data_IF_542954484907
#
_entry.id   IF_542954484907
#
_cell.length_a   1.000
_cell.length_b   1.000
_cell.length_c   1.000
_cell.angle_alpha   90.00
_cell.angle_beta   90.00
_cell.angle_gamma   90.00
#
_symmetry.space_group_name_H-M   'P 1'
#
loop_
_entity.id
_entity.type
_entity.pdbx_description
1 polymer ?
#
# COMPACT_ATOMS: atom_id res chain seq x y z
N UNK A 1 -4.41 -13.92 -11.05
CA UNK A 1 -3.35 -14.66 -11.57
C UNK A 1 -2.46 -15.56 -10.48
N UNK A 2 -2.33 -16.91 -10.32
CA UNK A 2 -1.44 -17.76 -9.53
C UNK A 2 -0.23 -17.60 -9.13
N UNK A 3 0.62 -17.24 -7.99
CA UNK A 3 1.64 -16.64 -8.00
C UNK A 3 2.33 -18.14 -8.47
N UNK A 4 2.85 -18.26 -9.35
CA UNK A 4 2.86 -19.84 -9.71
C UNK A 4 4.59 -19.84 -8.89
N UNK A 5 5.55 -18.93 -8.87
CA UNK A 5 6.93 -18.89 -7.85
C UNK A 5 6.66 -19.30 -6.57
N UNK A 6 5.58 -18.95 -5.81
CA UNK A 6 5.13 -19.68 -4.79
C UNK A 6 5.04 -20.84 -4.86
N UNK A 7 4.48 -21.72 -5.49
CA UNK A 7 4.28 -23.06 -5.93
C UNK A 7 5.45 -23.92 -5.68
N UNK A 8 6.52 -23.25 -6.52
CA UNK A 8 7.87 -24.02 -6.16
C UNK A 8 8.69 -23.74 -4.90
N UNK A 9 8.17 -22.59 -4.54
CA UNK A 9 8.65 -23.00 -3.28
C UNK A 9 7.85 -23.35 -1.77
N UNK A 10 6.94 -24.42 -2.08
CA UNK A 10 6.12 -24.76 -1.43
C UNK A 10 6.34 -26.27 -0.43
N UNK A 11 7.67 -26.53 -1.05
CA UNK A 11 8.16 -27.54 -0.34
C UNK A 11 9.09 -27.17 0.57
N UNK A 12 9.75 -25.68 0.81
CA UNK A 12 10.47 -24.98 1.80
C UNK A 12 9.78 -24.77 2.42
N UNK A 13 8.66 -23.87 2.55
CA UNK A 13 7.24 -23.63 3.36
C UNK A 13 6.69 -25.01 4.05
N UNK A 14 6.84 -26.15 3.20
CA UNK A 14 5.74 -26.82 4.05
C UNK A 14 7.25 -27.39 5.20
N UNK A 15 8.50 -27.51 4.78
CA UNK A 15 9.58 -27.57 6.03
C UNK A 15 9.53 -26.71 7.36
N UNK A 16 9.22 -25.33 6.89
CA UNK A 16 9.21 -24.41 7.78
C UNK A 16 8.28 -24.12 8.48
N UNK A 17 7.28 -24.12 7.99
CA UNK A 17 6.03 -23.19 8.48
C UNK A 17 4.95 -24.33 8.32
N UNK A 18 5.33 -26.20 8.37
CA UNK A 18 4.29 -26.60 8.67
C UNK A 18 2.99 -26.92 7.55
N UNK A 19 1.75 -26.99 7.73
CA UNK A 19 0.97 -27.66 6.78
C UNK A 19 0.57 -26.24 5.87
N UNK A 20 -0.20 -26.15 4.81
CA UNK A 20 -0.48 -24.59 3.98
C UNK A 20 -1.46 -23.98 4.84
N UNK A 21 -2.39 -24.49 5.67
CA UNK A 21 -2.69 -23.56 6.29
C UNK A 21 -2.17 -22.78 7.87
N UNK A 22 -1.46 -23.43 7.92
CA UNK A 22 -0.46 -22.78 9.10
C UNK A 22 0.26 -21.72 8.61
N UNK A 23 0.77 -21.94 7.19
CA UNK A 23 1.78 -20.83 5.93
C UNK A 23 0.70 -19.68 5.91
N UNK A 24 -0.44 -19.65 5.52
CA UNK A 24 -1.61 -18.95 5.39
C UNK A 24 -2.32 -17.70 6.77
N UNK A 25 -2.54 -18.80 8.13
CA UNK A 25 -1.96 -18.46 8.88
C UNK A 25 -1.35 -17.42 9.70
N UNK A 26 0.27 -17.91 9.25
CA UNK A 26 0.94 -17.03 10.20
C UNK A 26 1.02 -15.72 10.26
N UNK A 27 1.38 -15.17 8.69
CA UNK A 27 1.25 -13.52 8.32
C UNK A 27 0.07 -12.81 9.74
N UNK A 28 -1.43 -13.79 9.11
CA UNK A 28 -2.69 -13.05 9.82
C UNK A 28 -1.82 -13.18 11.42
N UNK A 29 -1.85 -14.51 12.13
CA UNK A 29 -1.15 -14.37 13.12
C UNK A 29 -0.27 -13.24 13.79
N UNK A 30 0.87 -13.22 12.97
CA UNK A 30 1.94 -11.96 13.39
C UNK A 30 1.01 -10.38 12.92
N UNK A 31 0.31 -10.39 12.31
CA UNK A 31 -0.87 -9.10 12.13
C UNK A 31 -1.93 -8.79 13.49
N UNK A 32 -2.46 -9.82 13.67
CA UNK A 32 -3.31 -10.16 14.91
C UNK A 32 -2.34 -9.77 16.06
N UNK A 33 -1.10 -10.65 16.06
CA UNK A 33 -0.02 -10.16 17.61
C UNK A 33 0.28 -8.59 17.48
N UNK A 34 0.21 -8.43 16.57
CA UNK A 34 0.63 -6.71 16.93
C UNK A 34 -0.61 -5.66 17.26
N UNK A 35 -1.83 -5.85 16.27
CA UNK A 35 -2.92 -5.22 16.49
C UNK A 35 -3.15 -5.55 18.69
N UNK A 36 -3.34 -7.03 18.55
CA UNK A 36 -3.40 -7.07 20.21
C UNK A 36 -2.46 -6.28 21.51
N UNK A 37 -1.40 -5.92 21.03
CA UNK A 37 -0.27 -4.95 21.52
C UNK A 37 -0.37 -3.75 21.53
N UNK A 38 -1.52 -3.18 20.80
CA UNK A 38 -2.18 -1.94 20.59
C UNK A 38 -2.80 -1.89 22.38
N UNK A 39 -2.73 -0.39 23.07
CA UNK A 39 -3.32 -0.66 24.39
C UNK A 39 -4.58 0.19 24.22
N UNK A 40 -5.59 -0.90 23.86
CA UNK A 40 -7.21 -0.54 23.87
C UNK A 40 -7.81 -0.12 24.93
N UNK A 41 -8.77 1.05 24.83
CA UNK A 41 -10.15 1.06 25.94
C UNK A 41 -11.03 -0.43 25.23
N UNK A 42 -11.00 -0.91 25.99
CA UNK A 42 -11.97 -2.35 25.88
C UNK A 42 -13.54 -2.26 25.72
N UNK A 43 -13.74 -0.95 25.34
CA UNK A 43 -15.15 -0.55 24.55
C UNK A 43 -15.78 -1.58 23.27
N UNK A 44 -16.09 -2.20 23.35
CA UNK A 44 -16.66 -2.86 21.83
C UNK A 44 -17.97 -2.44 21.65
N UNK A 45 -17.73 -2.10 20.26
CA UNK A 45 -19.22 -1.32 19.32
C UNK A 45 -18.76 -0.34 18.69
N UNK A 46 -17.40 -0.69 17.74
CA UNK A 46 -17.16 0.21 17.07
C UNK A 46 -15.61 1.07 17.87
N UNK A 47 -15.65 1.20 19.20
CA UNK A 47 -14.25 2.26 19.59
C UNK A 47 -13.11 1.78 19.62
N UNK A 48 -13.50 0.55 19.92
CA UNK A 48 -12.26 -0.83 20.20
C UNK A 48 -11.42 -0.94 18.76
N UNK A 49 -12.00 -1.03 17.74
CA UNK A 49 -11.84 -1.26 16.31
C UNK A 49 -11.13 0.03 15.82
N UNK A 50 -11.78 1.15 16.28
CA UNK A 50 -11.46 2.69 15.92
C UNK A 50 -9.79 3.20 16.59
N UNK A 51 -9.55 2.31 17.48
CA UNK A 51 -8.36 3.00 18.66
C UNK A 51 -7.49 1.78 17.69
N UNK A 52 -7.58 0.45 17.34
CA UNK A 52 -7.17 -0.46 16.88
C UNK A 52 -6.37 0.40 15.44
N UNK A 53 -7.48 0.94 14.51
CA UNK A 53 -6.97 0.87 13.07
C UNK A 53 -6.20 2.37 13.25
N UNK A 54 -6.71 3.41 14.17
CA UNK A 54 -5.95 4.85 14.25
C UNK A 54 -4.46 4.61 14.82
N UNK A 55 -4.24 3.78 15.75
CA UNK A 55 -3.24 3.42 15.76
C UNK A 55 -2.19 2.46 15.15
N UNK A 56 -2.26 1.69 14.46
CA UNK A 56 -1.52 1.14 13.31
C UNK A 56 -1.67 2.23 12.56
N UNK A 57 -2.65 3.32 11.78
CA UNK A 57 -2.30 4.60 10.75
C UNK A 57 -1.35 5.00 11.55
N UNK A 58 -1.06 5.59 12.49
CA UNK A 58 -0.37 6.21 13.36
C UNK A 58 0.67 5.86 13.16
N UNK A 59 1.29 4.55 13.12
CA UNK A 59 2.48 3.70 13.01
C UNK A 59 3.08 3.92 11.28
N UNK A 60 2.11 3.49 10.77
CA UNK A 60 2.41 3.47 9.22
C UNK A 60 2.77 5.19 8.77
N UNK A 61 1.81 5.74 9.44
CA UNK A 61 2.05 7.19 8.82
C UNK A 61 3.43 7.84 9.25
N UNK A 62 3.60 7.54 10.64
CA UNK A 62 5.34 7.93 11.31
C UNK A 62 6.12 7.13 10.05
N UNK A 63 6.40 5.85 10.01
CA UNK A 63 6.91 5.16 9.14
C UNK A 63 7.24 5.44 7.64
N UNK A 64 6.23 6.27 7.13
CA UNK A 64 6.61 7.24 5.88
C UNK A 64 6.85 8.41 6.09
N UNK A 65 6.83 9.01 7.01
CA UNK A 65 7.79 10.51 7.34
C UNK A 65 9.32 10.38 7.39
N UNK A 66 9.07 8.80 8.74
CA UNK A 66 10.47 8.86 8.82
C UNK A 66 11.17 8.42 7.44
N UNK A 67 11.15 7.64 6.96
CA UNK A 67 11.46 8.15 5.12
C UNK A 67 11.45 8.72 4.38
N UNK A 68 10.76 9.68 4.61
CA UNK A 68 10.80 10.97 3.18
C UNK A 68 11.89 11.85 3.63
N UNK A 69 12.65 11.99 2.20
CA UNK A 69 13.62 13.02 1.90
C UNK A 69 13.76 14.48 2.96
N UNK A 70 12.79 14.43 3.18
CA UNK A 70 12.65 15.84 3.90
C UNK A 70 12.24 15.72 5.68
N UNK A 71 12.45 14.55 5.99
CA UNK A 71 12.48 14.25 7.09
C UNK A 71 12.85 15.18 8.15
N UNK A 72 12.78 15.88 9.25
CA UNK A 72 14.00 16.99 10.00
C UNK A 72 15.03 15.91 10.62
N UNK A 73 16.43 16.64 10.85
CA UNK A 73 17.49 15.86 11.19
C UNK A 73 16.97 15.08 13.02
N UNK A 74 16.80 15.95 13.38
CA UNK A 74 16.00 15.87 14.89
C UNK A 74 15.35 14.04 15.19
N UNK A 75 14.32 14.20 13.55
CA UNK A 75 13.19 12.80 13.93
C UNK A 75 14.05 12.04 13.20
N UNK A 76 15.16 12.12 12.41
CA UNK A 76 15.87 10.79 11.69
C UNK A 76 16.93 9.86 12.62
N UNK A 77 17.52 11.09 13.71
CA UNK A 77 17.82 10.28 14.33
C UNK A 77 17.11 9.55 15.55
N UNK A 78 15.88 9.81 15.68
CA UNK A 78 14.86 8.56 16.34
C UNK A 78 14.50 7.08 15.39
N UNK A 79 14.78 7.94 13.95
CA UNK A 79 14.36 6.68 13.16
C UNK A 79 15.49 5.34 13.41
N UNK A 80 16.96 5.53 13.45
CA UNK A 80 17.73 4.28 14.48
C UNK A 80 17.14 3.47 15.21
N UNK A 81 16.90 4.51 16.27
CA UNK A 81 15.56 3.85 17.46
C UNK A 81 14.55 3.23 17.35
N UNK A 82 13.68 3.87 16.61
CA UNK A 82 12.91 3.19 15.93
C UNK A 82 12.66 1.42 14.97
N UNK A 83 13.72 2.16 14.19
CA UNK A 83 14.42 0.54 13.58
C UNK A 83 14.97 -0.63 14.75
N UNK A 84 15.42 0.01 15.61
CA UNK A 84 16.13 -1.24 16.50
C UNK A 84 14.69 -1.52 17.64
N UNK A 85 14.10 -0.98 17.33
CA UNK A 85 12.99 -1.51 18.53
C UNK A 85 11.43 -2.32 17.70
N UNK A 86 11.27 -1.89 16.79
CA UNK A 86 10.37 -2.70 15.87
C UNK A 86 10.28 -2.95 14.32
N UNK A 87 12.10 -3.08 14.27
CA UNK A 87 11.91 -3.98 13.10
C UNK A 87 12.33 -5.57 13.55
N UNK A 88 12.03 -6.72 13.38
CA UNK A 88 12.17 -8.05 13.06
C UNK A 88 13.57 -7.69 12.12
N UNK A 89 14.40 -8.50 13.19
CA UNK A 89 15.65 -9.26 12.00
C UNK A 89 15.21 -10.23 10.91
N UNK A 90 14.60 -9.21 9.75
CA UNK A 90 14.83 -9.54 8.39
C UNK A 90 15.91 -9.48 7.70
N UNK A 91 16.45 -10.17 6.83
CA UNK A 91 17.77 -9.96 5.97
C UNK A 91 17.11 -8.32 5.27
N UNK A 92 17.57 -7.33 5.18
CA UNK A 92 17.16 -6.60 4.44
C UNK A 92 17.35 -6.90 3.02
N UNK A 93 16.26 -7.24 2.27
CA UNK A 93 16.24 -7.38 0.64
C UNK A 93 17.05 -6.64 0.22
N UNK A 94 17.94 -6.61 -0.11
CA UNK A 94 18.92 -5.22 -1.07
C UNK A 94 18.00 -4.58 -1.75
N UNK A 95 18.05 -2.78 -2.03
CA UNK A 95 17.77 -2.16 -2.52
C UNK A 95 17.76 -2.30 -4.45
N UNK A 96 16.70 -2.41 -4.97
CA UNK A 96 17.07 -3.26 -6.10
C UNK A 96 18.48 -2.41 -6.82
N UNK A 97 19.44 -2.86 -7.31
CA UNK A 97 21.18 -2.33 -7.56
C UNK A 97 20.60 -0.40 -8.07
N UNK A 98 20.81 0.12 -8.19
CA UNK A 98 20.85 1.33 -9.03
C UNK A 98 20.92 1.08 -10.62
N UNK A 99 20.03 1.40 -11.16
CA UNK A 99 19.52 1.04 -12.69
C UNK A 99 20.27 2.05 -13.15
N UNK A 100 21.62 1.28 -13.70
CA UNK A 100 21.89 1.87 -14.27
C UNK A 100 22.17 2.37 -16.61
N UNK A 101 20.74 2.00 -16.75
CA UNK A 101 20.25 1.52 -17.98
C UNK A 101 19.08 3.10 -18.10
N UNK A 102 18.87 3.41 -18.88
CA UNK A 102 18.06 4.15 -19.49
C UNK A 102 16.67 3.21 -19.96
N UNK A 103 15.37 2.99 -19.40
CA UNK A 103 14.55 2.06 -19.69
C UNK A 103 13.31 2.15 -19.30
N UNK A 104 12.55 1.38 -19.57
CA UNK A 104 11.20 1.26 -19.16
C UNK A 104 10.98 -0.44 -18.23
N UNK A 105 10.83 -0.10 -17.00
CA UNK A 105 10.80 -1.09 -15.94
C UNK A 105 9.09 -1.99 -15.86
N UNK A 106 9.47 -3.42 -15.31
CA UNK A 106 8.11 -4.43 -15.07
C UNK A 106 8.07 -3.98 -13.79
N UNK A 107 9.27 -4.00 -12.77
CA UNK A 107 8.99 -3.51 -11.56
C UNK A 107 9.97 -2.58 -11.19
N UNK A 108 9.70 -2.26 -9.59
CA UNK A 108 11.24 -1.43 -8.77
C UNK A 108 10.94 -1.24 -7.76
N UNK A 109 11.95 -1.60 -7.05
CA UNK A 109 12.00 -1.57 -5.33
C UNK A 109 12.48 -0.54 -4.63
N UNK A 110 11.86 0.24 -4.24
CA UNK A 110 11.73 1.76 -3.59
C UNK A 110 12.13 1.48 -1.66
N UNK A 111 13.18 1.85 -1.59
CA UNK A 111 12.62 1.69 0.21
C UNK A 111 11.94 0.41 0.35
N UNK A 112 12.54 -0.88 0.45
CA UNK A 112 11.90 -1.75 0.43
C UNK A 112 10.81 -2.36 0.26
N UNK A 113 10.08 -1.59 -0.62
CA UNK A 113 8.53 -1.75 -1.33
C UNK A 113 8.70 -1.63 -3.01
N UNK A 114 8.00 -2.84 -3.39
CA UNK A 114 8.28 -3.41 -4.63
C UNK A 114 6.69 -2.46 -5.23
N UNK A 115 7.22 -1.88 -6.27
CA UNK A 115 6.21 -0.92 -7.16
C UNK A 115 6.02 -2.06 -8.22
N UNK A 116 5.14 -2.02 -8.99
CA UNK A 116 4.98 -2.64 -10.36
C UNK A 116 3.90 -1.80 -11.48
N UNK A 117 4.23 -2.13 -12.31
CA UNK A 117 3.01 -1.54 -13.80
C UNK A 117 2.09 -2.43 -13.84
N UNK A 118 0.79 -1.72 -13.90
CA UNK A 118 -0.59 -2.49 -13.92
C UNK A 118 -0.74 -3.88 -14.92
N UNK A 119 -0.25 -3.90 -15.98
CA UNK A 119 0.42 -4.67 -16.98
C UNK A 119 0.66 -5.90 -16.15
N UNK A 120 1.90 -5.84 -15.21
CA UNK A 120 2.56 -6.82 -14.89
C UNK A 120 2.20 -7.26 -13.55
N UNK A 121 1.21 -6.83 -12.37
CA UNK A 121 0.76 -7.28 -11.26
C UNK A 121 0.16 -6.05 -11.06
N UNK A 122 -1.22 -6.01 -11.34
CA UNK A 122 -2.28 -5.16 -10.58
C UNK A 122 -2.31 -4.58 -9.76
N UNK A 123 -2.26 -5.68 -8.48
CA UNK A 123 -2.35 -4.91 -7.14
C UNK A 123 -0.88 -3.65 -6.56
N UNK A 124 0.27 -4.46 -7.10
CA UNK A 124 1.44 -3.70 -7.07
C UNK A 124 1.60 -2.31 -7.62
N UNK A 125 0.42 -2.08 -8.66
CA UNK A 125 0.56 -1.03 -9.64
C UNK A 125 -0.62 0.01 -8.86
N UNK A 126 -1.65 -0.53 -8.10
CA UNK A 126 -2.26 0.24 -7.39
C UNK A 126 -1.54 1.20 -5.69
N UNK A 127 -1.84 2.73 -5.83
CA UNK A 127 -1.07 3.70 -5.25
C UNK A 127 -2.01 4.52 -4.64
N UNK A 128 -1.73 4.97 -3.31
CA UNK A 128 -2.15 6.21 -3.07
C UNK A 128 -1.01 7.43 -3.00
N UNK A 129 -1.10 8.72 -3.60
CA UNK A 129 0.29 9.55 -3.85
C UNK A 129 -0.65 10.79 -3.86
N UNK A 130 0.35 11.63 -3.84
CA UNK A 130 0.26 12.98 -3.67
C UNK A 130 0.92 14.01 -4.97
N UNK A 131 0.22 14.55 -6.22
CA UNK A 131 0.81 14.59 -7.03
C UNK A 131 1.19 16.48 -6.88
N UNK A 132 0.94 16.91 -5.82
CA UNK A 132 1.62 18.22 -5.61
C UNK A 132 1.51 17.96 -3.87
N UNK A 133 2.42 18.57 -2.76
CA UNK A 133 2.70 18.54 -1.95
C UNK A 133 1.41 19.43 -1.41
N UNK A 134 0.55 20.09 -1.76
CA UNK A 134 -0.51 21.10 -1.39
C UNK A 134 -2.21 20.45 -1.87
N UNK A 135 -2.38 19.03 -2.50
CA UNK A 135 -3.30 18.33 -3.02
C UNK A 135 -3.50 17.18 -2.30
N UNK A 136 -4.86 16.93 -2.22
CA UNK A 136 -5.20 15.71 -1.62
C UNK A 136 -4.96 14.54 -1.92
N UNK A 137 -4.57 13.62 -1.05
CA UNK A 137 -4.33 12.25 -1.50
C UNK A 137 -5.26 12.03 -3.22
N UNK A 138 -4.35 11.07 -4.06
CA UNK A 138 -5.42 10.89 -4.63
C UNK A 138 -4.82 8.89 -5.21
N UNK A 139 -5.81 8.33 -5.57
CA UNK A 139 -5.86 7.09 -5.79
C UNK A 139 -5.26 6.67 -7.39
N UNK A 140 -4.38 6.44 -7.69
CA UNK A 140 -4.00 5.67 -9.52
C UNK A 140 -3.53 4.62 -9.43
N UNK A 141 -3.28 3.96 -10.87
CA UNK A 141 -2.54 2.95 -10.89
C UNK A 141 -1.36 3.07 -12.26
N UNK A 142 0.08 2.83 -11.68
CA UNK A 142 0.76 2.42 -12.31
C UNK A 142 1.09 1.78 -13.71
N UNK A 143 0.85 2.60 -14.79
CA UNK A 143 0.87 1.99 -16.02
C UNK A 143 2.59 2.23 -16.71
N UNK A 144 3.23 2.63 -16.17
CA UNK A 144 4.78 2.73 -16.71
C UNK A 144 5.62 3.38 -15.30
N UNK A 145 6.77 2.43 -15.39
CA UNK A 145 8.38 2.60 -14.69
C UNK A 145 8.90 3.19 -15.73
N UNK A 146 9.59 4.60 -15.14
CA UNK A 146 11.14 5.10 -16.36
C UNK A 146 11.76 5.26 -15.22
N UNK A 147 13.30 4.84 -15.34
CA UNK A 147 14.16 5.26 -15.13
C UNK A 147 15.27 5.90 -16.23
N UNK A 148 15.85 7.30 -15.95
CA UNK A 148 16.60 7.72 -16.83
C UNK A 148 17.80 8.20 -15.92
N UNK A 149 18.83 9.14 -16.44
CA UNK A 149 19.74 9.79 -15.76
C UNK A 149 19.22 10.97 -14.72
N UNK A 150 18.60 11.27 -14.43
CA UNK A 150 18.07 12.07 -13.56
C UNK A 150 17.00 11.36 -11.99
N UNK A 151 16.51 9.94 -12.55
CA UNK A 151 15.81 9.04 -11.34
C UNK A 151 14.89 8.65 -11.83
N UNK A 152 14.34 7.47 -11.23
CA UNK A 152 13.05 6.70 -11.62
C UNK A 152 11.55 7.41 -11.58
N UNK A 153 11.04 7.58 -12.54
CA UNK A 153 9.68 7.96 -12.06
C UNK A 153 8.61 7.14 -12.60
N UNK A 154 7.29 7.11 -12.18
CA UNK A 154 6.05 6.39 -12.32
C UNK A 154 5.20 7.24 -13.11
N UNK A 155 4.61 6.82 -14.14
CA UNK A 155 3.50 7.59 -15.17
C UNK A 155 2.24 6.77 -14.28
N UNK A 156 1.48 7.79 -13.79
CA UNK A 156 0.60 6.89 -13.47
C UNK A 156 -1.36 7.26 -13.69
N UNK A 157 -2.08 6.36 -13.71
CA UNK A 157 -3.22 6.35 -14.34
C UNK A 157 -4.20 6.80 -13.35
N UNK A 158 -4.83 7.92 -13.34
CA UNK A 158 -5.98 8.47 -12.17
C UNK A 158 -6.77 7.56 -11.62
N UNK A 159 -7.54 7.49 -10.78
CA UNK A 159 -8.67 6.55 -10.44
C UNK A 159 -9.81 7.72 -10.64
N UNK A 160 -10.86 7.06 -11.68
CA UNK A 160 -11.95 8.36 -11.31
C UNK A 160 -12.97 8.61 -10.42
N UNK A 161 -13.20 10.12 -9.61
CA UNK A 161 -13.67 10.38 -8.10
C UNK A 161 -15.15 9.60 -8.81
N UNK A 162 -15.47 9.65 -7.23
CA UNK A 162 -16.98 9.15 -7.80
C UNK A 162 -17.99 9.65 -8.21
N UNK A 163 -18.67 9.68 -8.66
CA UNK A 163 -20.01 10.64 -9.44
C UNK A 163 -20.58 11.62 -8.62
N UNK A 164 -20.78 12.81 -8.96
CA UNK A 164 -21.73 13.61 -8.13
C UNK A 164 -23.01 12.76 -8.01
N UNK A 165 -22.79 13.04 -6.76
CA UNK A 165 -24.51 12.40 -6.30
C UNK A 165 -24.27 11.34 -5.75
N UNK A 166 -23.72 10.81 -5.62
CA UNK A 166 -23.29 9.18 -5.64
C UNK A 166 -22.74 9.39 -4.23
N UNK A 167 -23.56 8.39 -3.15
CA UNK A 167 -22.94 8.31 -1.59
C UNK A 167 -22.34 7.39 -1.60
N UNK A 168 -20.86 7.75 -0.84
CA UNK A 168 -20.04 6.99 -0.19
C UNK A 168 -19.89 6.46 1.04
N UNK A 169 -20.14 5.38 1.12
CA UNK A 169 -20.58 4.34 2.43
C UNK A 169 -19.23 4.74 4.06
N UNK A 170 -18.41 4.73 3.41
CA UNK A 170 -17.28 4.93 4.03
C UNK A 170 -17.02 6.69 4.99
N UNK A 171 -18.03 7.50 4.10
CA UNK A 171 -17.78 8.78 4.81
C UNK A 171 -18.34 8.46 6.43
N UNK A 172 -19.00 7.45 6.32
CA UNK A 172 -19.14 7.59 8.08
C UNK A 172 -18.27 6.98 9.03
N UNK A 173 -17.17 6.66 8.55
CA UNK A 173 -16.11 6.27 9.18
C UNK A 173 -14.65 7.07 9.05
N UNK A 174 -14.76 8.35 9.51
CA UNK A 174 -13.54 9.51 9.41
C UNK A 174 -12.25 8.64 9.56
N UNK A 175 -12.30 8.18 10.57
CA UNK A 175 -11.01 7.55 10.65
C UNK A 175 -10.22 6.03 10.59
N UNK A 176 -11.24 5.57 9.13
CA UNK A 176 -10.53 4.50 7.97
C UNK A 176 -10.58 5.55 6.80
N UNK A 177 -9.48 4.81 6.53
CA UNK A 177 -9.31 6.15 4.90
C UNK A 177 -9.48 5.03 3.49
N UNK A 178 -10.91 4.78 3.55
CA UNK A 178 -11.17 4.14 2.66
C UNK A 178 -11.83 5.24 1.82
N UNK A 179 -12.23 5.49 0.61
CA UNK A 179 -13.14 6.13 -0.32
C UNK A 179 -13.52 5.53 -1.60
N UNK A 180 -15.11 5.41 -2.16
CA UNK A 180 -15.39 5.08 -2.80
C UNK A 180 -14.92 6.03 -3.93
N UNK A 181 -14.45 4.96 -5.24
CA UNK A 181 -14.12 5.71 -6.45
C UNK A 181 -15.21 4.90 -8.04
N UNK A 182 -14.73 5.60 -8.48
CA UNK A 182 -15.55 5.17 -10.00
C UNK A 182 -14.77 3.91 -10.30
N UNK A 183 -15.45 3.47 -11.23
CA UNK A 183 -14.66 1.76 -11.53
C UNK A 183 -13.82 2.35 -12.81
N UNK A 184 -14.27 3.40 -13.50
CA UNK A 184 -13.04 3.83 -15.01
C UNK A 184 -12.20 4.73 -13.80
N UNK A 185 -11.06 4.52 -14.95
CA UNK A 185 -9.78 5.36 -14.92
C UNK A 185 -10.31 6.69 -15.70
N UNK A 186 -9.32 7.75 -15.48
CA UNK A 186 -9.15 8.91 -15.78
C UNK A 186 -8.31 9.32 -16.98
N UNK A 187 -8.62 9.81 -18.05
CA UNK A 187 -7.39 10.04 -18.83
C UNK A 187 -6.10 10.28 -18.41
N UNK A 188 -5.93 10.99 -17.48
CA UNK A 188 -5.26 12.09 -16.49
C UNK A 188 -3.79 10.74 -16.38
N UNK A 189 -2.89 11.50 -17.03
CA UNK A 189 -1.64 10.97 -16.29
C UNK A 189 -0.88 11.36 -15.82
N UNK A 190 -0.16 11.18 -14.71
CA UNK A 190 0.56 11.71 -13.62
C UNK A 190 1.89 11.41 -13.89
N UNK A 191 2.75 12.10 -13.85
CA UNK A 191 4.97 11.40 -13.62
C UNK A 191 4.44 12.12 -12.36
N UNK A 192 5.47 10.98 -11.55
CA UNK A 192 5.54 11.52 -10.23
C UNK A 192 7.21 10.50 -9.96
N UNK A 193 7.46 11.04 -8.86
CA UNK A 193 8.80 10.21 -8.67
C UNK A 193 8.64 8.88 -7.07
N UNK A 194 8.93 8.50 -6.87
CA UNK A 194 8.72 7.19 -5.48
C UNK A 194 8.15 7.67 -4.31
N UNK A 195 8.76 9.16 -4.15
CA UNK A 195 8.95 9.26 -2.72
C UNK A 195 7.62 10.16 -2.33
N UNK A 196 7.11 10.25 -3.04
CA UNK A 196 5.43 10.86 -3.48
C UNK A 196 4.46 10.27 -3.57
N UNK A 197 4.64 8.65 -2.90
CA UNK A 197 4.06 7.76 -2.88
C UNK A 197 3.43 7.54 -1.68
N UNK A 198 2.58 7.37 -1.00
CA UNK A 198 2.01 7.66 -0.02
C UNK A 198 2.03 5.61 0.83
N UNK A 199 1.38 5.02 -0.16
CA UNK A 199 1.13 3.79 -0.03
C UNK A 199 0.31 3.02 -1.09
N UNK A 200 0.48 1.15 -0.83
CA UNK A 200 -0.15 0.85 -1.89
C UNK A 200 -1.60 0.95 -1.23
N UNK A 201 -2.87 0.61 -2.44
CA UNK A 201 -4.13 0.60 -2.40
C UNK A 201 -4.82 -0.68 -2.82
N UNK A 202 -5.67 -1.24 -2.15
CA UNK A 202 -6.57 -2.19 -2.49
C UNK A 202 -7.49 -1.79 -3.13
N UNK A 203 -7.69 -2.35 -4.34
CA UNK A 203 -8.93 -2.28 -5.38
C UNK A 203 -10.65 -3.29 -4.73
N UNK A 204 -11.20 -2.89 -3.82
CA UNK A 204 -12.25 -3.55 -3.96
C UNK A 204 -13.33 -3.06 -4.56
N UNK A 205 -13.73 -4.35 -5.62
CA UNK A 205 -15.23 -4.23 -6.45
C UNK A 205 -16.14 -4.34 -5.62
N UNK A 206 -16.95 -2.99 -5.57
CA UNK A 206 -18.41 -3.22 -4.66
C UNK A 206 -19.28 -3.65 -5.46
N UNK A 207 -19.71 -4.71 -5.81
CA UNK A 207 -20.57 -5.35 -6.43
C UNK A 207 -22.30 -4.86 -5.54
N UNK A 208 -22.92 -4.50 -6.29
CA UNK A 208 -24.56 -4.35 -5.39
C UNK A 208 -24.67 -5.31 -5.77
N UNK A 209 -24.75 -5.97 -4.62
CA UNK A 209 -25.74 -7.03 -4.25
C UNK A 209 -26.79 -6.56 -3.95
N UNK A 210 -27.77 -6.79 -5.06
CA UNK A 210 -29.31 -6.07 -4.84
C UNK A 210 -29.24 -4.74 -5.54
N UNK A 211 -29.68 -4.96 -6.73
CA UNK A 211 -30.60 -4.12 -7.61
C UNK A 211 -30.87 -4.82 -8.76
N UNK A 212 -32.10 -5.93 -8.75
CA UNK A 212 -33.29 -5.95 -9.44
C UNK A 212 -33.76 -4.44 -10.55
N UNK A 213 -32.92 -3.81 -11.08
CA UNK A 213 -34.16 -3.15 -12.10
C UNK A 213 -32.83 -2.25 -13.21
N UNK A 214 -32.77 -2.60 -14.37
CA UNK A 214 -32.21 -2.45 -15.10
C UNK A 214 -31.93 -0.96 -15.36
N UNK A 215 -30.71 -0.70 -15.97
CA UNK A 215 -30.32 0.15 -16.63
C UNK A 215 -29.33 -0.40 -17.20
N UNK A 216 -29.11 0.49 -18.70
CA UNK A 216 -28.17 -0.74 -19.55
C UNK A 216 -26.91 0.37 -19.44
#
# INVERSE_FOLDING_TARGET
>A
MTNIHAAFHIYDFLLLFGPIISWWCFPFERLIGVLQRIKTSDQIGGELELTITNSFMRGANLWRWLNRPDCPDVIKEFKHLFDLAYTPRRDLHEESAPLTVDGKWAHYTFRGVNYSRASTHFGNSLILYSPSPEDDPTAGSIQKIVTDSKGTVFLVQRQAPLPTGSFDPFLRYPHFPAKLYSSQMEDTMDTIPPDVVLSHCAQFEYLKLFSDTQFV
#
